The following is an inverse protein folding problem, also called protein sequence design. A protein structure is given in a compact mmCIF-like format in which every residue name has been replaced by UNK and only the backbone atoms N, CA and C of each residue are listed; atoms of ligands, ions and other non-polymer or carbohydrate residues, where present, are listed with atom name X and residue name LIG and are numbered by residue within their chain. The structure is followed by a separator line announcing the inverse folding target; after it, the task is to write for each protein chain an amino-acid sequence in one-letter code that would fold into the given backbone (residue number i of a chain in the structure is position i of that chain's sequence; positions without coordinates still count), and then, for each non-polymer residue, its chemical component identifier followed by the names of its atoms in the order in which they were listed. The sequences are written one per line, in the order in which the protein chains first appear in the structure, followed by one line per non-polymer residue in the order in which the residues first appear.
data_IF_662901187857
#
_entry.id   IF_662901187857
#
_cell.length_a   1.000
_cell.length_b   1.000
_cell.length_c   1.000
_cell.angle_alpha   90.00
_cell.angle_beta   90.00
_cell.angle_gamma   90.00
#
_symmetry.space_group_name_H-M   'P 1'
#
loop_
_entity.id
_entity.type
_entity.pdbx_description
1 polymer ?
#
# COMPACT_ATOMS: atom_id res chain seq x y z
N UNK A 1 -46.08 1.84 0.62
CA UNK A 1 -45.00 1.07 0.73
C UNK A 1 -43.97 2.37 -0.02
N UNK A 2 -42.92 3.04 0.78
CA UNK A 2 -42.09 3.97 0.73
C UNK A 2 -40.75 2.98 0.30
N UNK A 3 -40.11 2.95 -1.54
CA UNK A 3 -39.33 2.37 -1.60
C UNK A 3 -38.25 3.20 -1.04
N UNK A 4 -37.50 2.77 -0.33
CA UNK A 4 -36.15 3.64 0.35
C UNK A 4 -35.09 3.34 -0.97
N UNK A 5 -34.99 5.11 -1.78
CA UNK A 5 -34.47 5.10 -2.65
C UNK A 5 -32.63 5.29 -2.27
N UNK A 6 -32.26 4.97 -1.32
CA UNK A 6 -30.97 5.38 -1.12
C UNK A 6 -30.04 4.34 -2.01
N UNK A 7 -30.02 4.01 -2.72
CA UNK A 7 -28.83 3.43 -3.77
C UNK A 7 -27.88 3.88 -2.61
N UNK A 8 -27.41 2.73 -2.26
CA UNK A 8 -26.05 2.19 -2.08
C UNK A 8 -24.61 2.67 -3.40
N UNK A 9 -24.14 3.85 -2.64
CA UNK A 9 -23.24 4.35 -3.99
C UNK A 9 -22.19 3.12 -4.12
N UNK A 10 -22.00 2.73 -4.79
CA UNK A 10 -20.61 1.85 -5.09
C UNK A 10 -19.44 2.70 -5.46
N UNK A 11 -18.13 2.06 -4.82
CA UNK A 11 -16.69 3.30 -5.02
C UNK A 11 -16.37 2.65 -5.83
N UNK A 12 -14.89 2.77 -6.88
CA UNK A 12 -13.93 2.36 -7.52
C UNK A 12 -12.71 2.81 -6.14
N UNK A 13 -12.10 1.67 -6.08
CA UNK A 13 -10.50 1.74 -5.34
C UNK A 13 -9.51 1.30 -6.64
N UNK A 14 -8.81 2.34 -6.71
CA UNK A 14 -8.09 2.80 -8.14
C UNK A 14 -6.14 2.20 -7.88
N UNK A 15 -5.73 1.37 -7.77
CA UNK A 15 -4.53 0.49 -8.25
C UNK A 15 -3.55 1.22 -9.10
N UNK A 16 -2.74 2.09 -9.42
CA UNK A 16 -2.30 2.46 -10.51
C UNK A 16 -0.73 2.06 -10.36
N UNK A 17 -0.62 0.52 -10.39
CA UNK A 17 0.94 -0.01 -10.17
C UNK A 17 1.67 0.49 -11.09
N UNK A 18 3.17 0.10 -10.82
CA UNK A 18 4.08 -0.15 -11.78
C UNK A 18 4.24 -1.00 -13.12
N UNK A 19 3.51 -2.48 -12.96
CA UNK A 19 3.23 -2.89 -13.69
C UNK A 19 1.98 -3.33 -13.83
N UNK A 20 0.96 -3.13 -13.18
CA UNK A 20 -0.61 -3.30 -13.59
C UNK A 20 -1.43 -2.26 -12.84
N UNK A 21 -2.20 -1.68 -13.44
CA UNK A 21 -3.44 -1.20 -13.07
C UNK A 21 -4.84 -2.58 -12.57
N UNK A 22 -5.53 -1.64 -10.97
CA UNK A 22 -5.99 -2.69 -10.54
C UNK A 22 -7.10 -2.14 -9.89
N UNK A 23 -8.63 -2.54 -10.42
CA UNK A 23 -9.49 -1.54 -10.37
C UNK A 23 -10.54 -2.73 -9.58
N UNK A 24 -11.19 -2.10 -8.24
CA UNK A 24 -11.94 -3.01 -7.39
C UNK A 24 -13.16 -2.31 -7.24
N UNK A 25 -14.28 -2.66 -7.43
CA UNK A 25 -15.58 -1.88 -6.71
C UNK A 25 -16.27 -2.06 -5.71
N UNK A 26 -16.82 -1.79 -5.14
CA UNK A 26 -17.40 -2.08 -4.09
C UNK A 26 -18.55 -1.21 -3.25
N UNK A 27 -19.30 -1.75 -2.82
CA UNK A 27 -20.09 -1.31 -2.65
C UNK A 27 -21.24 -1.72 -1.03
N UNK A 28 -21.42 -1.03 -0.17
CA UNK A 28 -21.50 -0.64 1.16
C UNK A 28 -22.91 -1.21 1.45
N UNK A 29 -23.03 -2.15 1.98
CA UNK A 29 -24.88 -2.62 2.45
C UNK A 29 -24.94 -2.76 3.86
N UNK A 30 -25.50 -1.97 4.73
CA UNK A 30 -25.75 -2.99 6.20
C UNK A 30 -24.63 -2.80 6.66
N UNK A 31 -23.68 -1.71 6.86
CA UNK A 31 -22.10 -1.65 7.10
C UNK A 31 -21.24 -2.47 7.13
N UNK A 32 -21.53 -3.51 5.42
CA UNK A 32 -20.89 -4.86 4.56
C UNK A 32 -20.09 -4.07 3.69
N UNK A 33 -19.15 -4.10 3.08
CA UNK A 33 -18.80 -4.43 1.86
C UNK A 33 -19.05 -5.46 1.15
N UNK A 34 -19.64 -5.06 -0.13
CA UNK A 34 -19.79 -6.01 -1.22
C UNK A 34 -19.07 -6.16 -2.45
N UNK A 35 -18.30 -6.90 -3.01
CA UNK A 35 -17.65 -6.94 -4.18
C UNK A 35 -18.51 -6.96 -5.77
N UNK A 36 -18.53 -5.67 -6.30
CA UNK A 36 -19.49 -5.59 -7.34
C UNK A 36 -18.32 -6.20 -8.74
N UNK A 37 -17.75 -5.94 -9.02
CA UNK A 37 -16.64 -6.19 -9.92
C UNK A 37 -14.91 -5.67 -9.71
N UNK A 38 -14.18 -6.04 -10.26
CA UNK A 38 -12.92 -6.47 -10.43
C UNK A 38 -11.97 -6.18 -11.64
N UNK A 39 -11.27 -5.85 -12.30
CA UNK A 39 -10.33 -6.18 -13.11
C UNK A 39 -8.90 -5.70 -12.79
N UNK A 40 -7.89 -5.94 -13.91
CA UNK A 40 -6.36 -6.13 -13.87
C UNK A 40 -6.32 -5.88 -15.70
N UNK A 41 -5.24 -4.50 -15.64
CA UNK A 41 -4.92 -4.10 -16.51
C UNK A 41 -3.08 -4.19 -16.74
N UNK A 42 -2.56 -5.19 -17.49
CA UNK A 42 -1.02 -5.24 -17.57
C UNK A 42 -0.25 -4.12 -18.20
N UNK A 43 0.93 -3.17 -17.69
CA UNK A 43 1.00 -2.45 -18.39
C UNK A 43 2.23 -2.77 -19.19
N UNK A 44 1.99 -3.21 -20.85
CA UNK A 44 2.98 -3.27 -21.61
C UNK A 44 4.14 -2.52 -21.88
N UNK A 45 3.91 -0.81 -21.38
CA UNK A 45 4.87 -0.50 -21.91
C UNK A 45 6.43 -0.47 -21.71
N UNK A 46 7.10 0.03 -22.33
CA UNK A 46 8.80 0.18 -21.83
C UNK A 46 8.49 1.50 -20.99
N UNK A 47 9.29 1.83 -19.56
CA UNK A 47 9.00 2.49 -18.91
C UNK A 47 10.14 3.80 -19.19
N UNK A 48 9.78 5.14 -20.11
CA UNK A 48 9.96 6.33 -20.24
C UNK A 48 11.01 6.31 -18.43
N UNK A 49 12.35 6.27 -19.52
CA UNK A 49 13.56 6.86 -18.34
C UNK A 49 13.19 8.37 -18.10
N UNK A 50 12.54 8.87 -17.03
CA UNK A 50 12.50 9.82 -16.25
C UNK A 50 13.57 10.93 -16.12
N UNK A 51 13.69 11.83 -17.57
CA UNK A 51 14.99 12.59 -17.48
C UNK A 51 15.16 12.96 -16.54
N UNK A 52 16.44 13.43 -16.26
CA UNK A 52 17.67 14.01 -15.61
C UNK A 52 17.09 15.70 -14.80
N UNK A 53 15.89 15.74 -14.83
CA UNK A 53 15.23 17.36 -14.36
C UNK A 53 14.96 17.40 -13.63
N UNK A 54 15.03 17.09 -11.94
CA UNK A 54 14.61 17.67 -11.02
C UNK A 54 15.37 16.99 -9.44
N UNK A 55 15.64 17.97 -8.71
CA UNK A 55 16.14 17.11 -7.25
C UNK A 55 15.03 16.42 -7.04
N UNK A 56 14.73 15.09 -6.99
CA UNK A 56 13.82 14.42 -6.64
C UNK A 56 14.45 13.23 -5.33
N UNK A 57 13.50 13.03 -4.98
CA UNK A 57 13.49 12.04 -3.57
C UNK A 57 14.32 10.91 -4.25
N UNK A 58 15.33 10.42 -3.19
CA UNK A 58 15.88 8.95 -4.15
C UNK A 58 14.68 7.53 -3.56
N UNK A 59 15.09 7.82 -5.20
CA UNK A 59 14.31 6.24 -5.90
C UNK A 59 13.59 7.14 -6.88
N UNK A 60 13.41 8.36 -7.53
CA UNK A 60 12.81 8.56 -8.87
C UNK A 60 13.24 8.41 -10.06
N UNK A 61 14.02 7.54 -9.72
CA UNK A 61 14.30 6.30 -11.29
C UNK A 61 13.53 5.57 -11.28
N UNK A 62 12.26 5.28 -11.18
CA UNK A 62 11.04 5.02 -10.92
C UNK A 62 10.20 5.55 -12.42
N UNK A 63 10.02 4.70 -13.49
CA UNK A 63 9.82 4.21 -14.93
C UNK A 63 8.22 5.21 -14.37
N UNK A 64 8.10 6.71 -14.98
CA UNK A 64 6.61 6.74 -15.22
C UNK A 64 6.33 6.61 -16.46
N UNK A 65 5.13 5.82 -16.52
CA UNK A 65 4.19 5.15 -17.09
C UNK A 65 3.59 6.28 -18.18
N UNK A 66 3.49 6.75 -19.29
CA UNK A 66 2.92 7.63 -19.94
C UNK A 66 1.14 7.74 -19.78
N UNK A 67 0.77 8.91 -18.96
CA UNK A 67 -0.80 9.14 -19.04
C UNK A 67 -1.61 8.71 -19.55
N UNK A 68 -1.45 8.97 -21.12
CA UNK A 68 -2.62 7.97 -21.83
C UNK A 68 -2.69 6.67 -21.91
N UNK A 69 -1.60 6.54 -21.51
CA UNK A 69 -1.57 4.66 -21.37
C UNK A 69 -2.36 4.21 -19.99
N UNK A 70 -2.25 4.74 -19.26
CA UNK A 70 -2.56 4.85 -17.92
C UNK A 70 -4.32 5.03 -17.74
N UNK A 71 -4.97 6.23 -18.78
CA UNK A 71 -6.33 6.65 -18.88
C UNK A 71 -6.64 5.36 -19.37
N UNK A 72 -5.99 4.67 -20.71
CA UNK A 72 -6.68 4.05 -21.43
C UNK A 72 -6.68 2.54 -21.20
N UNK A 73 -5.78 2.28 -20.16
CA UNK A 73 -5.94 1.02 -19.05
C UNK A 73 -7.14 1.41 -18.03
N UNK A 74 -7.69 2.37 -17.64
CA UNK A 74 -8.33 2.53 -16.61
C UNK A 74 -9.59 2.46 -17.46
N UNK A 75 -9.80 2.80 -18.69
CA UNK A 75 -11.21 3.27 -19.21
C UNK A 75 -11.55 1.57 -19.98
N UNK A 76 -10.75 0.97 -20.17
CA UNK A 76 -10.96 -0.53 -20.67
C UNK A 76 -11.08 -1.19 -19.54
N UNK A 77 -10.65 -1.30 -18.14
CA UNK A 77 -10.68 -2.07 -17.71
C UNK A 77 -12.81 -1.35 -17.12
N UNK A 78 -12.64 -0.41 -17.10
CA UNK A 78 -14.39 0.11 -16.78
C UNK A 78 -15.06 -0.35 -17.66
N UNK A 79 -14.85 -0.39 -18.83
CA UNK A 79 -16.08 -0.96 -19.86
C UNK A 79 -15.81 -2.40 -19.52
N UNK A 80 -14.74 -3.27 -19.64
CA UNK A 80 -14.88 -4.42 -19.77
C UNK A 80 -15.48 -5.77 -18.73
N UNK A 81 -15.36 -4.90 -17.46
CA UNK A 81 -15.79 -4.98 -16.19
C UNK A 81 -16.89 -4.79 -16.16
N UNK A 82 -17.79 -3.64 -16.84
CA UNK A 82 -18.85 -3.17 -16.62
C UNK A 82 -19.21 -2.60 -15.26
N UNK A 83 -18.36 -1.92 -14.72
CA UNK A 83 -18.08 -0.82 -13.70
C UNK A 83 -19.01 0.26 -13.75
N UNK A 84 -20.15 0.77 -12.43
CA UNK A 84 -21.22 1.37 -12.51
C UNK A 84 -21.01 2.48 -12.23
N UNK A 85 -19.98 2.27 -11.29
CA UNK A 85 -19.72 3.84 -10.40
C UNK A 85 -18.64 4.79 -11.24
N UNK A 86 -18.43 6.13 -11.19
CA UNK A 86 -17.55 7.26 -11.63
C UNK A 86 -16.78 7.85 -10.17
N UNK A 87 -17.45 7.17 -8.67
CA UNK A 87 -16.36 8.18 -7.92
C UNK A 87 -15.76 7.07 -6.94
N UNK A 88 -13.75 7.32 -7.46
CA UNK A 88 -12.77 7.04 -7.26
C UNK A 88 -12.18 7.25 -6.00
N UNK A 89 -11.11 6.50 -5.62
CA UNK A 89 -10.47 7.03 -4.95
C UNK A 89 -8.84 6.13 -5.38
N UNK A 90 -8.06 6.84 -5.22
CA UNK A 90 -6.44 6.51 -5.77
C UNK A 90 -5.39 6.19 -5.31
N UNK A 91 -4.27 5.54 -5.69
CA UNK A 91 -3.41 5.18 -4.67
C UNK A 91 -2.28 6.18 -5.16
N UNK A 92 -1.58 6.76 -4.38
CA UNK A 92 -0.45 7.48 -4.25
C UNK A 92 0.61 6.14 -4.43
N UNK A 93 2.12 6.22 -5.41
CA UNK A 93 2.79 5.22 -4.72
C UNK A 93 3.71 5.47 -3.53
N UNK A 94 4.14 4.54 -2.76
CA UNK A 94 5.20 4.71 -1.97
C UNK A 94 6.55 5.34 -2.02
N UNK A 95 6.86 4.87 -3.02
CA UNK A 95 8.06 5.34 -3.23
C UNK A 95 8.17 7.07 -4.06
N UNK A 96 7.01 7.48 -4.92
CA UNK A 96 6.81 9.02 -4.59
C UNK A 96 6.19 9.89 -3.31
N UNK A 97 6.42 9.10 -2.28
CA UNK A 97 5.78 10.03 -1.38
C UNK A 97 6.63 9.96 -0.41
N UNK A 98 6.16 10.88 1.35
CA UNK A 98 6.96 10.86 2.45
C UNK A 98 6.12 10.73 3.42
N UNK A 99 6.17 9.66 4.39
CA UNK A 99 5.65 9.78 5.49
C UNK A 99 6.35 9.61 6.74
N UNK A 100 5.86 10.16 7.89
CA UNK A 100 6.64 9.53 8.98
C UNK A 100 5.88 10.09 9.95
N UNK A 101 6.23 9.79 11.51
CA UNK A 101 5.65 9.75 12.47
C UNK A 101 6.70 11.20 13.48
N UNK A 102 5.74 12.15 13.62
CA UNK A 102 6.76 12.97 14.39
C UNK A 102 5.93 13.27 15.81
N UNK A 103 7.11 13.75 17.04
CA UNK A 103 6.29 13.49 18.01
C UNK A 103 6.43 15.57 18.24
N UNK A 104 5.77 16.06 19.05
CA UNK A 104 5.02 17.70 19.41
C UNK A 104 4.95 17.96 20.79
N UNK A 105 4.95 18.68 21.17
CA UNK A 105 4.47 19.16 22.61
C UNK A 105 2.58 19.34 22.07
N UNK A 106 2.50 18.91 23.16
CA UNK A 106 0.54 19.17 23.01
C UNK A 106 0.11 20.66 22.94
N UNK A 107 -0.34 20.93 21.63
CA UNK A 107 -1.05 21.92 21.68
C UNK A 107 -2.63 21.62 21.18
N UNK A 108 -2.84 22.68 20.92
CA UNK A 108 -4.42 23.25 20.60
C UNK A 108 -4.43 22.99 18.70
N UNK A 109 -5.58 22.39 18.13
CA UNK A 109 -5.29 21.70 16.86
C UNK A 109 -4.91 22.90 15.93
N UNK A 110 -5.65 24.23 16.37
CA UNK A 110 -4.72 25.27 15.53
C UNK A 110 -3.76 25.60 15.76
N UNK A 111 -2.87 25.69 16.61
CA UNK A 111 -1.74 25.76 17.23
C UNK A 111 -0.78 24.19 16.20
N UNK A 112 -1.37 23.31 16.24
CA UNK A 112 -0.91 22.54 15.73
C UNK A 112 -0.74 22.55 13.98
N UNK A 113 -1.85 22.89 13.76
CA UNK A 113 -1.91 23.40 12.16
C UNK A 113 -1.06 24.44 12.00
N UNK A 114 -0.30 25.55 12.64
CA UNK A 114 0.54 26.26 12.73
C UNK A 114 2.11 25.92 12.60
N UNK A 115 2.26 24.95 13.41
CA UNK A 115 3.68 24.50 13.95
C UNK A 115 3.78 23.72 13.00
N UNK A 116 3.25 22.20 12.36
CA UNK A 116 3.16 21.38 11.91
C UNK A 116 3.96 21.34 10.40
N UNK A 117 3.91 22.70 9.67
CA UNK A 117 4.64 23.12 8.88
C UNK A 117 6.00 23.28 8.83
N UNK A 118 6.36 23.98 10.22
CA UNK A 118 7.64 24.51 10.63
C UNK A 118 8.29 23.10 11.31
N UNK A 119 7.71 22.20 11.62
CA UNK A 119 8.32 20.76 11.84
C UNK A 119 9.01 20.19 11.08
N UNK A 120 7.75 19.81 9.95
CA UNK A 120 7.64 18.74 9.08
C UNK A 120 9.48 19.55 7.98
N UNK A 121 10.24 20.53 8.21
CA UNK A 121 10.92 20.72 7.20
C UNK A 121 12.04 20.20 7.34
N UNK A 122 12.21 19.68 8.87
CA UNK A 122 13.03 18.86 9.25
C UNK A 122 13.16 17.12 9.04
N UNK A 123 12.26 16.55 8.35
CA UNK A 123 11.80 15.20 8.07
C UNK A 123 11.49 15.02 6.70
N UNK A 124 10.74 16.13 5.83
CA UNK A 124 10.68 16.25 4.19
C UNK A 124 11.60 16.75 3.60
N UNK A 125 12.50 15.97 2.77
CA UNK A 125 13.31 15.86 2.16
C UNK A 125 13.18 16.86 0.57
N UNK A 126 12.37 17.77 0.70
CA UNK A 126 11.89 19.06 -0.59
C UNK A 126 11.56 19.48 -0.18
N UNK A 127 11.29 20.79 -0.83
CA UNK A 127 10.63 21.98 -0.06
C UNK A 127 9.32 22.15 0.02
N UNK A 128 8.86 22.62 0.98
CA UNK A 128 7.35 22.62 1.40
C UNK A 128 6.65 23.30 0.46
N UNK A 129 7.40 23.91 -0.14
CA UNK A 129 6.58 24.41 -1.17
C UNK A 129 5.97 23.72 -2.36
N UNK A 130 7.06 22.84 -3.02
CA UNK A 130 6.74 21.89 -3.69
C UNK A 130 6.04 20.22 -3.55
N UNK A 131 5.23 20.22 -2.07
CA UNK A 131 4.65 19.40 -1.28
C UNK A 131 2.90 20.23 -1.23
N UNK A 132 2.18 19.25 -0.79
CA UNK A 132 0.66 18.75 -0.29
C UNK A 132 1.33 18.22 0.62
N UNK A 133 1.34 18.73 2.03
CA UNK A 133 1.52 18.48 3.51
C UNK A 133 -0.23 17.86 3.88
N UNK A 134 -0.25 16.58 4.20
CA UNK A 134 -1.56 16.17 4.79
C UNK A 134 -1.16 15.64 6.53
N UNK A 135 -2.00 15.64 7.77
CA UNK A 135 -1.69 14.76 8.82
C UNK A 135 -2.54 14.68 9.08
N UNK A 136 -2.37 13.84 10.71
CA UNK A 136 -3.31 13.28 11.47
C UNK A 136 -2.56 13.18 12.88
N UNK A 137 -3.68 13.37 13.94
CA UNK A 137 -3.16 13.49 15.12
C UNK A 137 -3.18 11.40 15.22
N UNK A 138 -2.38 10.70 15.77
CA UNK A 138 -2.55 9.16 16.37
C UNK A 138 -2.92 8.81 17.65
N UNK A 139 -1.82 9.83 18.45
CA UNK A 139 -1.62 9.35 19.73
C UNK A 139 -1.54 10.78 20.73
N UNK A 140 -1.90 10.24 21.77
CA UNK A 140 -1.86 11.85 22.68
C UNK A 140 -1.19 11.00 24.18
N UNK A 141 0.06 11.65 24.82
CA UNK A 141 0.68 10.94 25.43
C UNK A 141 0.37 12.60 26.61
N UNK A 142 0.18 11.44 28.16
CA UNK A 142 0.02 12.53 29.29
C UNK A 142 1.15 11.78 30.02
N UNK A 143 1.60 12.83 31.17
CA UNK A 143 2.36 12.41 32.44
C UNK A 143 1.50 11.89 33.57
N UNK A 144 1.74 10.17 33.69
CA UNK A 144 1.61 9.88 35.26
C UNK A 144 0.43 8.56 34.03
N UNK A 145 0.42 8.53 32.68
CA UNK A 145 -0.21 7.48 32.48
C UNK A 145 0.87 6.02 32.48
N UNK A 146 0.76 5.28 32.67
CA UNK A 146 1.38 3.79 33.24
C UNK A 146 1.56 2.99 31.97
N UNK A 147 2.51 2.53 31.47
CA UNK A 147 2.22 2.00 30.03
C UNK A 147 1.36 0.67 29.65
N UNK A 148 0.31 1.47 29.34
CA UNK A 148 -0.50 0.33 29.43
C UNK A 148 -1.97 0.95 28.95
N UNK A 149 -2.19 1.73 28.37
CA UNK A 149 -3.59 2.69 28.19
C UNK A 149 -3.83 3.31 26.91
N UNK A 150 -3.71 2.39 25.78
CA UNK A 150 -4.22 3.38 24.51
C UNK A 150 -5.39 3.95 24.53
N UNK A 151 -5.91 4.98 24.25
CA UNK A 151 -6.93 5.64 23.72
C UNK A 151 -6.88 6.34 22.65
N UNK A 152 -7.30 5.39 21.44
CA UNK A 152 -7.36 6.20 19.75
C UNK A 152 -8.31 7.07 19.96
N UNK A 153 -8.19 8.30 19.95
CA UNK A 153 -9.43 9.17 20.23
C UNK A 153 -10.15 9.80 18.61
N UNK A 154 -11.08 9.56 18.46
CA UNK A 154 -11.52 9.97 17.21
C UNK A 154 -11.94 11.90 17.30
N UNK A 155 -11.60 12.47 16.29
CA UNK A 155 -11.63 14.25 16.41
C UNK A 155 -13.10 14.32 17.11
N UNK A 156 -12.89 15.23 18.40
CA UNK A 156 -14.18 15.55 19.54
C UNK A 156 -14.19 14.76 20.42
N UNK A 157 -13.12 14.15 20.66
CA UNK A 157 -13.42 13.33 22.39
C UNK A 157 -12.90 13.58 23.29
N UNK A 158 -13.35 14.51 24.57
CA UNK A 158 -12.54 14.80 25.83
C UNK A 158 -11.82 13.20 25.93
N UNK A 159 -10.51 13.43 26.29
CA UNK A 159 -10.09 12.60 27.51
C UNK A 159 -10.17 12.77 28.94
N UNK A 160 -11.24 12.27 29.12
CA UNK A 160 -11.50 12.10 30.67
C UNK A 160 -9.99 11.17 31.64
N UNK A 161 -9.30 11.29 31.72
CA UNK A 161 -8.47 10.91 32.96
C UNK A 161 -8.14 11.89 33.82
N UNK A 162 -8.60 11.40 35.46
CA UNK A 162 -8.33 12.33 36.30
C UNK A 162 -6.56 12.85 36.73
N UNK A 163 -6.19 13.48 36.12
CA UNK A 163 -5.23 14.21 36.99
C UNK A 163 -3.49 14.64 36.47
N UNK A 164 -3.64 14.02 34.89
CA UNK A 164 -3.02 14.22 34.07
C UNK A 164 -2.50 15.17 33.09
N UNK A 165 -2.13 16.42 32.62
CA UNK A 165 -1.81 17.40 31.57
C UNK A 165 -1.27 16.45 30.29
N UNK A 166 -1.72 16.48 29.30
CA UNK A 166 -1.27 15.73 28.18
C UNK A 166 0.29 16.57 27.81
N UNK A 167 1.49 16.19 27.54
CA UNK A 167 2.21 16.99 27.67
C UNK A 167 3.04 16.55 26.22
N UNK A 168 2.88 15.63 25.01
CA UNK A 168 3.13 14.92 23.76
C UNK A 168 1.93 14.85 22.81
N UNK A 169 2.18 14.80 21.40
CA UNK A 169 1.64 14.40 20.79
C UNK A 169 2.18 13.60 19.51
N UNK A 170 1.78 12.74 19.19
CA UNK A 170 2.05 11.77 17.82
C UNK A 170 1.24 12.51 16.75
N UNK A 171 2.01 12.65 15.56
CA UNK A 171 1.40 13.07 14.60
C UNK A 171 1.68 12.53 13.39
N UNK A 172 0.87 11.70 12.82
CA UNK A 172 1.14 10.90 11.26
C UNK A 172 1.50 12.46 10.44
N UNK A 173 2.43 12.29 9.52
CA UNK A 173 2.84 13.16 8.62
C UNK A 173 2.76 12.72 7.11
N UNK A 174 2.19 12.81 6.23
CA UNK A 174 1.98 12.94 4.82
C UNK A 174 2.67 14.29 4.02
N UNK A 175 3.45 13.59 2.89
CA UNK A 175 3.92 14.72 2.18
C UNK A 175 3.92 14.05 0.54
N UNK A 176 3.15 14.66 -0.46
CA UNK A 176 2.99 14.48 -1.85
C UNK A 176 3.64 15.15 -2.18
N UNK A 177 4.10 15.14 -3.32
CA UNK A 177 4.73 16.24 -4.50
C UNK A 177 3.58 16.83 -5.57
N UNK A 178 3.63 17.93 -5.32
CA UNK A 178 2.26 18.66 -6.03
C UNK A 178 1.97 18.11 -7.45
N UNK A 179 3.09 18.10 -8.48
CA UNK A 179 3.11 17.04 -9.78
C UNK A 179 2.25 16.67 -10.28
N UNK A 180 3.01 15.12 -8.96
CA UNK A 180 2.16 14.22 -8.62
C UNK A 180 0.72 14.26 -8.28
N UNK A 181 0.18 14.90 -6.97
CA UNK A 181 -1.06 15.12 -7.18
C UNK A 181 -1.67 15.64 -8.01
N UNK A 182 -1.46 16.44 -9.56
CA UNK A 182 -1.78 17.38 -10.27
C UNK A 182 -2.12 16.37 -11.45
N UNK A 183 -0.89 15.14 -11.66
CA UNK A 183 -1.23 14.22 -12.71
C UNK A 183 -1.85 13.28 -12.00
N UNK A 184 -2.27 12.87 -10.96
CA UNK A 184 -3.39 11.63 -11.10
C UNK A 184 -4.44 12.65 -10.97
N UNK A 185 -4.89 13.84 -10.65
CA UNK A 185 -6.05 14.47 -11.11
C UNK A 185 -6.13 14.64 -12.13
N UNK A 186 -5.58 14.91 -13.30
CA UNK A 186 -5.41 15.17 -14.91
C UNK A 186 -6.04 13.33 -15.12
N UNK A 187 -4.82 12.11 -14.80
CA UNK A 187 -5.44 10.75 -15.49
C UNK A 187 -6.82 10.56 -15.10
N UNK A 188 -7.31 10.77 -13.52
CA UNK A 188 -8.21 10.54 -13.44
C UNK A 188 -9.51 11.08 -14.27
N UNK A 189 -9.32 12.08 -14.46
CA UNK A 189 -10.39 13.41 -15.39
C UNK A 189 -10.21 12.68 -16.78
N UNK A 190 -9.13 12.66 -17.27
CA UNK A 190 -8.96 11.61 -18.50
C UNK A 190 -9.94 10.50 -18.69
N UNK A 191 -9.53 9.70 -17.47
CA UNK A 191 -10.26 8.49 -17.40
C UNK A 191 -11.97 8.99 -17.48
N UNK A 192 -12.18 9.77 -17.18
CA UNK A 192 -14.05 10.10 -17.03
C UNK A 192 -14.69 9.64 -15.49
N UNK A 193 -13.50 10.03 -14.86
CA UNK A 193 -13.41 9.43 -13.05
C UNK A 193 -13.49 10.85 -12.59
N UNK A 194 -14.68 10.88 -11.44
CA UNK A 194 -15.07 11.52 -10.42
C UNK A 194 -14.05 11.66 -9.26
N UNK A 195 -12.52 12.27 -9.12
CA UNK A 195 -11.91 11.40 -8.20
C UNK A 195 -11.74 12.39 -6.63
N UNK A 196 -12.49 11.66 -5.66
CA UNK A 196 -13.12 11.67 -4.49
C UNK A 196 -11.82 11.81 -3.36
N UNK A 197 -10.74 11.02 -3.36
CA UNK A 197 -9.64 11.13 -2.78
C UNK A 197 -8.06 10.29 -3.42
N UNK A 198 -7.35 10.84 -2.94
CA UNK A 198 -5.51 10.48 -3.38
C UNK A 198 -5.37 9.86 -1.95
N UNK A 199 -4.55 8.92 -1.92
CA UNK A 199 -4.54 7.80 -0.43
C UNK A 199 -2.84 7.60 -0.46
N UNK A 200 -2.40 7.38 0.17
CA UNK A 200 -0.76 6.79 0.31
C UNK A 200 -1.52 5.32 0.39
N UNK A 201 -0.49 4.56 -0.90
CA UNK A 201 -0.86 2.88 -1.16
C UNK A 201 -0.79 2.08 0.09
N UNK A 202 0.25 2.22 1.03
CA UNK A 202 0.81 1.63 2.84
C UNK A 202 -1.01 2.38 3.50
N UNK A 203 -1.06 2.99 3.33
CA UNK A 203 -2.41 3.86 4.27
C UNK A 203 -3.61 2.39 3.89
N UNK A 204 -4.24 2.66 2.62
CA UNK A 204 -4.87 2.03 2.14
C UNK A 204 -4.44 0.21 2.17
N UNK A 205 -3.55 0.27 2.06
CA UNK A 205 -3.01 -1.52 2.41
C UNK A 205 -3.26 -1.87 3.81
N UNK A 206 -2.62 -1.12 4.82
CA UNK A 206 -2.78 -1.52 6.07
C UNK A 206 -4.51 -1.38 6.46
N UNK A 207 -5.25 -0.89 5.90
CA UNK A 207 -6.86 -1.02 5.91
C UNK A 207 -7.71 -1.92 5.70
N UNK A 208 -7.13 -2.25 4.17
CA UNK A 208 -7.38 -3.83 3.39
C UNK A 208 -7.59 -4.99 4.76
N UNK A 209 -5.67 -4.54 5.36
CA UNK A 209 -5.60 -5.74 5.57
C UNK A 209 -5.40 -6.14 7.38
N UNK A 210 -5.45 -4.74 7.97
CA UNK A 210 -5.56 -5.19 9.33
C UNK A 210 -6.89 -4.71 10.16
N UNK A 211 -7.66 -3.92 9.14
CA UNK A 211 -9.28 -3.23 10.09
C UNK A 211 -9.08 -2.88 11.12
N UNK A 212 -9.53 -3.45 12.02
CA UNK A 212 -9.27 -2.99 13.45
C UNK A 212 -8.89 -3.36 14.69
N UNK A 213 -7.55 -4.25 13.98
CA UNK A 213 -6.42 -4.69 14.89
C UNK A 213 -5.85 -4.18 14.75
N UNK A 214 -5.02 -4.26 16.04
CA UNK A 214 -4.43 -3.13 16.78
C UNK A 214 -2.66 -3.51 17.46
N UNK A 215 -2.37 -4.97 16.78
CA UNK A 215 -1.53 -5.81 16.96
C UNK A 215 0.04 -5.56 15.77
N UNK A 216 0.84 -4.88 16.60
CA UNK A 216 2.02 -4.71 15.80
C UNK A 216 2.29 -5.56 14.76
N UNK A 217 1.78 -5.47 13.08
CA UNK A 217 2.24 -6.24 12.58
C UNK A 217 3.39 -5.98 11.16
N UNK A 218 4.23 -6.85 11.08
CA UNK A 218 5.16 -5.84 9.48
C UNK A 218 3.89 -6.78 8.38
N UNK A 219 4.03 -6.08 7.01
CA UNK A 219 3.38 -6.00 6.21
C UNK A 219 4.62 -6.17 4.99
N UNK A 220 4.64 -7.12 4.31
CA UNK A 220 5.74 -6.97 3.19
C UNK A 220 4.70 -7.43 1.86
N UNK A 221 4.62 -6.23 0.90
CA UNK A 221 3.76 -5.83 -0.18
C UNK A 221 5.07 -6.12 -1.32
N UNK A 222 4.66 -7.11 -2.09
CA UNK A 222 5.82 -7.87 -3.31
C UNK A 222 5.34 -7.43 -4.05
N UNK A 223 5.02 -5.87 -5.09
CA UNK A 223 4.05 -5.79 -5.99
C UNK A 223 5.59 -5.81 -7.65
N UNK A 224 4.96 -5.40 -8.60
CA UNK A 224 5.85 -5.57 -9.84
C UNK A 224 7.23 -5.46 -9.87
N UNK A 225 7.38 -4.09 -9.58
CA UNK A 225 8.42 -3.64 -9.74
C UNK A 225 9.18 -3.07 -8.59
N UNK A 226 8.28 -2.97 -7.48
CA UNK A 226 8.74 -2.39 -5.82
C UNK A 226 8.25 -3.27 -5.10
N UNK A 227 8.97 -3.36 -3.80
CA UNK A 227 8.58 -4.15 -2.74
C UNK A 227 8.57 -2.60 -1.22
N UNK A 228 7.54 -2.96 -0.87
CA UNK A 228 7.11 -2.04 0.04
C UNK A 228 7.03 -2.99 1.46
N UNK A 229 7.91 -2.52 2.55
CA UNK A 229 8.15 -3.15 3.99
C UNK A 229 7.40 -2.10 4.86
N UNK A 230 6.41 -2.47 5.53
CA UNK A 230 5.71 -1.69 6.08
C UNK A 230 6.03 -2.11 8.03
N UNK A 231 6.06 -1.97 9.04
CA UNK A 231 5.27 -1.97 10.44
C UNK A 231 4.12 -0.81 10.82
N UNK A 232 3.32 -1.38 10.88
CA UNK A 232 1.92 -1.00 11.48
C UNK A 232 1.82 -1.32 13.11
N UNK A 233 1.61 -0.34 13.98
CA UNK A 233 1.07 -0.61 15.42
C UNK A 233 0.13 -0.10 15.65
N UNK A 234 -0.91 -0.32 16.36
CA UNK A 234 -1.99 0.45 16.57
C UNK A 234 -2.89 1.01 15.42
N UNK A 235 -3.21 0.35 14.64
CA UNK A 235 -3.25 0.75 12.93
C UNK A 235 -3.07 1.77 12.38
N UNK A 236 -1.66 2.43 13.16
CA UNK A 236 -0.91 3.64 11.79
C UNK A 236 0.49 2.66 11.63
N UNK A 237 0.99 3.76 10.35
CA UNK A 237 2.11 2.71 9.77
C UNK A 237 3.08 3.75 10.90
N UNK A 238 3.76 3.25 11.25
CA UNK A 238 5.46 3.18 12.53
C UNK A 238 6.67 3.64 11.02
N UNK A 239 6.88 2.40 10.24
CA UNK A 239 8.09 2.64 9.53
C UNK A 239 7.52 1.96 8.40
N UNK A 240 8.03 3.01 6.84
CA UNK A 240 8.05 2.50 5.65
C UNK A 240 9.20 2.05 5.44
N UNK A 241 9.74 1.38 4.65
CA UNK A 241 11.08 0.69 3.74
C UNK A 241 10.56 0.18 2.25
N UNK A 242 10.74 1.32 1.51
CA UNK A 242 10.47 0.84 -0.28
C UNK A 242 11.94 0.86 -0.89
N UNK A 243 11.86 0.13 -1.87
CA UNK A 243 13.15 -0.30 -2.73
C UNK A 243 12.14 -0.87 -4.12
N UNK A 244 13.34 -0.84 -5.24
CA UNK A 244 12.96 -0.41 -6.44
C UNK A 244 13.26 -2.48 -7.05
N UNK A 245 13.09 -3.25 -6.25
CA UNK A 245 12.50 -4.70 -6.45
C UNK A 245 11.24 -5.62 -6.52
N UNK A 246 11.02 -5.99 -7.56
CA UNK A 246 10.16 -6.46 -7.57
C UNK A 246 9.56 -8.36 -8.23
N UNK A 247 8.34 -8.21 -8.67
CA UNK A 247 8.77 -9.17 -9.43
C UNK A 247 8.80 -9.63 -10.90
N UNK A 248 8.89 -8.38 -11.17
CA UNK A 248 10.05 -7.68 -12.85
C UNK A 248 11.39 -7.94 -12.79
N UNK A 249 12.42 -7.65 -11.75
CA UNK A 249 13.35 -8.14 -11.56
C UNK A 249 13.81 -9.56 -11.77
N UNK A 250 12.54 -10.14 -10.98
CA UNK A 250 12.90 -11.63 -11.14
C UNK A 250 12.72 -12.14 -12.23
N UNK A 251 11.90 -11.80 -12.62
CA UNK A 251 11.79 -12.36 -14.29
C UNK A 251 12.18 -12.01 -15.56
N UNK A 252 13.22 -10.70 -15.44
CA UNK A 252 14.55 -10.00 -15.98
C UNK A 252 15.42 -10.81 -15.61
N UNK A 253 15.54 -11.32 -14.34
CA UNK A 253 16.91 -12.62 -14.13
C UNK A 253 16.22 -13.73 -14.75
N UNK A 254 15.66 -14.28 -15.08
CA UNK A 254 15.34 -15.78 -15.83
C UNK A 254 15.53 -15.36 -16.85
N UNK A 255 14.83 -14.40 -17.55
CA UNK A 255 15.03 -14.13 -18.95
C UNK A 255 16.74 -13.95 -19.73
N UNK A 256 17.20 -13.81 -18.53
CA UNK A 256 19.08 -13.47 -18.64
C UNK A 256 19.63 -14.70 -18.96
N UNK A 257 19.51 -15.07 -17.92
CA UNK A 257 20.16 -16.66 -16.96
C UNK A 257 19.47 -17.43 -18.53
N UNK A 258 18.26 -17.78 -18.38
CA UNK A 258 17.49 -18.62 -19.47
C UNK A 258 17.84 -18.56 -21.00
N UNK A 259 18.65 -17.02 -21.21
CA UNK A 259 18.41 -16.60 -22.78
C UNK A 259 16.77 -16.84 -23.23
N UNK A 260 15.78 -16.41 -22.43
CA UNK A 260 14.84 -16.15 -23.29
C UNK A 260 14.04 -15.04 -23.13
N UNK A 261 12.68 -15.15 -23.62
CA UNK A 261 12.29 -13.96 -24.25
C UNK A 261 11.84 -13.31 -22.33
N UNK A 262 11.90 -11.94 -22.01
CA UNK A 262 11.15 -11.58 -20.82
C UNK A 262 9.46 -11.93 -20.72
N UNK A 263 8.10 -12.20 -21.56
CA UNK A 263 6.90 -13.01 -21.20
C UNK A 263 7.19 -14.23 -20.88
N UNK A 264 8.53 -15.28 -21.95
CA UNK A 264 8.98 -16.39 -21.54
C UNK A 264 8.83 -16.72 -19.78
N UNK A 265 10.13 -16.02 -19.36
CA UNK A 265 10.35 -15.89 -18.15
C UNK A 265 9.12 -15.49 -17.01
N UNK A 266 8.51 -14.40 -17.58
CA UNK A 266 6.96 -14.42 -16.93
C UNK A 266 6.42 -15.57 -16.75
N UNK A 267 6.13 -16.48 -17.78
CA UNK A 267 5.25 -17.89 -17.84
C UNK A 267 5.62 -18.64 -17.08
N UNK A 268 7.25 -18.95 -16.90
CA UNK A 268 8.08 -19.73 -16.46
C UNK A 268 8.32 -19.51 -14.73
N UNK A 269 8.25 -17.82 -14.40
CA UNK A 269 8.37 -17.47 -12.91
C UNK A 269 6.84 -17.69 -12.36
N UNK A 270 5.38 -17.74 -13.24
CA UNK A 270 4.14 -18.03 -12.67
C UNK A 270 4.04 -19.57 -12.13
N UNK A 271 4.50 -20.32 -13.30
CA UNK A 271 4.05 -21.86 -13.34
C UNK A 271 5.42 -22.74 -12.58
N UNK A 272 6.93 -22.70 -12.86
CA UNK A 272 7.22 -23.10 -11.72
C UNK A 272 7.16 -22.29 -10.43
N UNK A 273 7.78 -21.52 -9.91
CA UNK A 273 7.83 -20.45 -9.44
C UNK A 273 9.48 -21.10 -8.52
N UNK A 274 9.28 -21.57 -7.64
CA UNK A 274 10.49 -22.69 -6.74
C UNK A 274 10.32 -24.00 -6.52
N UNK A 275 9.59 -24.61 -7.21
CA UNK A 275 9.03 -25.84 -7.62
C UNK A 275 10.70 -26.39 -7.52
N UNK A 276 10.83 -27.73 -6.92
CA UNK A 276 11.92 -28.63 -7.55
C UNK A 276 12.04 -29.17 -8.67
N UNK A 277 12.76 -28.57 -9.82
CA UNK A 277 13.09 -29.19 -10.88
C UNK A 277 14.52 -29.97 -11.03
N UNK A 278 14.43 -31.12 -11.45
CA UNK A 278 15.66 -31.62 -11.95
C UNK A 278 16.55 -30.61 -12.38
N UNK A 279 16.41 -29.46 -13.46
CA UNK A 279 17.02 -28.70 -13.65
C UNK A 279 17.05 -27.26 -13.08
N UNK A 280 17.33 -26.83 -11.57
CA UNK A 280 17.41 -26.15 -10.86
C UNK A 280 17.41 -24.68 -11.09
N UNK A 281 17.59 -24.51 -12.66
CA UNK A 281 17.88 -23.31 -13.19
C UNK A 281 17.26 -21.83 -13.23
N UNK A 282 16.09 -22.22 -12.80
CA UNK A 282 14.90 -21.30 -12.53
C UNK A 282 15.08 -20.58 -10.87
N UNK A 283 15.52 -21.59 -10.39
CA UNK A 283 15.27 -21.10 -8.83
C UNK A 283 16.99 -20.51 -8.50
N UNK A 284 17.88 -20.62 -9.48
CA UNK A 284 19.14 -20.43 -8.68
C UNK A 284 19.30 -18.85 -9.46
N UNK A 285 18.52 -18.61 -10.92
CA UNK A 285 18.30 -17.27 -11.69
C UNK A 285 17.57 -16.03 -10.56
N UNK A 286 16.75 -16.73 -9.91
CA UNK A 286 16.10 -15.87 -8.62
C UNK A 286 16.95 -15.57 -7.19
N UNK A 287 17.15 -16.62 -6.86
CA UNK A 287 17.82 -16.85 -5.67
C UNK A 287 18.42 -15.70 -5.14
N UNK A 288 19.25 -14.87 -5.45
CA UNK A 288 20.00 -13.70 -4.91
C UNK A 288 19.00 -12.24 -4.93
N UNK A 289 18.14 -12.30 -5.63
CA UNK A 289 16.96 -11.34 -5.81
C UNK A 289 15.82 -11.32 -4.39
N UNK A 290 16.02 -12.62 -4.34
CA UNK A 290 14.88 -13.42 -3.49
C UNK A 290 15.40 -13.20 -1.82
N UNK A 291 17.00 -13.50 -1.77
CA UNK A 291 17.55 -13.66 -0.82
C UNK A 291 17.69 -12.15 -0.33
N UNK A 292 17.73 -11.08 -1.30
CA UNK A 292 17.86 -9.83 -0.77
C UNK A 292 16.91 -9.22 -0.39
N UNK A 293 15.55 -9.57 -1.57
CA UNK A 293 13.98 -9.11 0.05
C UNK A 293 13.83 -9.80 1.10
N UNK A 294 14.15 -10.79 1.68
CA UNK A 294 14.50 -11.35 2.68
C UNK A 294 15.20 -10.65 3.64
N UNK A 295 16.06 -10.13 3.05
CA UNK A 295 17.24 -9.64 3.89
C UNK A 295 17.02 -8.64 4.33
N UNK A 296 16.09 -7.66 3.38
CA UNK A 296 15.58 -5.82 3.70
C UNK A 296 14.37 -6.45 4.61
N UNK A 297 13.85 -7.47 4.27
CA UNK A 297 12.44 -7.59 5.58
C UNK A 297 12.98 -7.77 6.75
N UNK A 298 14.27 -8.66 7.07
CA UNK A 298 14.84 -9.14 8.52
C UNK A 298 14.92 -7.71 9.12
N UNK A 299 15.91 -7.04 8.38
CA UNK A 299 16.78 -5.70 8.72
C UNK A 299 15.91 -4.71 8.86
N UNK A 300 14.51 -4.33 8.35
CA UNK A 300 13.71 -3.35 8.79
C UNK A 300 12.80 -4.05 9.87
N UNK A 301 12.58 -5.41 10.33
CA UNK A 301 12.09 -5.89 11.00
C UNK A 301 12.90 -5.54 12.67
N UNK A 302 13.81 -6.17 12.25
CA UNK A 302 15.12 -6.34 13.66
C UNK A 302 15.12 -4.37 13.99
N UNK A 303 15.59 -3.56 12.95
CA UNK A 303 15.76 -2.24 13.58
C UNK A 303 14.22 -1.79 14.78
N UNK A 304 13.08 -1.94 13.43
CA UNK A 304 11.94 -1.36 14.75
C UNK A 304 12.42 -2.10 15.71
N UNK A 305 11.84 -3.43 16.05
CA UNK A 305 11.80 -4.00 17.44
C UNK A 305 13.08 -3.65 18.07
N UNK A 306 13.98 -3.51 17.91
CA UNK A 306 15.59 -2.49 18.68
C UNK A 306 15.19 -1.49 18.86
N UNK A 307 15.03 -0.58 17.97
CA UNK A 307 14.55 0.97 18.14
C UNK A 307 13.45 0.98 19.39
N UNK A 308 11.97 0.49 19.47
CA UNK A 308 11.40 0.69 20.14
C UNK A 308 11.00 -0.40 21.24
N UNK A 309 11.99 -1.42 21.42
CA UNK A 309 12.18 -2.11 22.29
C UNK A 309 10.40 -2.93 22.65
N UNK A 310 9.86 -3.38 21.11
CA UNK A 310 8.77 -3.46 20.80
C UNK A 310 8.88 -4.73 19.99
N UNK A 311 8.38 -6.23 20.28
CA UNK A 311 8.21 -6.96 19.65
C UNK A 311 7.08 -7.29 18.13
N UNK A 312 7.46 -7.63 17.02
CA UNK A 312 6.09 -7.67 15.95
C UNK A 312 5.57 -9.04 16.30
N UNK A 313 4.17 -9.16 16.10
CA UNK A 313 3.46 -10.17 16.54
C UNK A 313 3.15 -10.56 15.44
N UNK A 314 3.12 -10.73 14.31
CA UNK A 314 3.03 -11.20 12.45
C UNK A 314 3.63 -10.67 11.51
N UNK A 315 3.67 -11.21 10.62
CA UNK A 315 4.10 -11.08 9.30
C UNK A 315 3.38 -11.61 8.86
N UNK A 316 2.83 -10.35 7.44
CA UNK A 316 2.02 -10.65 6.82
C UNK A 316 2.72 -10.29 5.26
N UNK A 317 2.40 -11.73 4.65
CA UNK A 317 3.09 -11.62 3.14
C UNK A 317 2.01 -11.14 2.18
N UNK A 318 2.43 -9.45 1.21
CA UNK A 318 0.71 -9.36 -0.16
C UNK A 318 1.56 -9.07 -0.93
N UNK A 319 0.81 -8.72 -2.15
CA UNK A 319 1.19 -8.40 -3.28
C UNK A 319 1.81 -9.40 -4.38
N UNK A 320 1.44 -9.36 -5.62
CA UNK A 320 1.15 -10.76 -6.70
C UNK A 320 2.07 -11.25 -6.64
N UNK A 321 3.53 -10.97 -5.90
CA UNK A 321 4.67 -12.61 -6.15
C UNK A 321 4.45 -13.63 -5.03
N UNK A 322 3.73 -12.96 -3.98
CA UNK A 322 2.98 -14.22 -2.98
C UNK A 322 2.59 -15.01 -3.69
N UNK A 323 1.71 -15.03 -4.94
CA UNK A 323 0.75 -16.48 -5.59
C UNK A 323 1.96 -17.28 -6.67
N UNK A 324 3.31 -16.79 -6.48
CA UNK A 324 4.43 -17.33 -7.00
C UNK A 324 4.80 -19.27 -6.15
N UNK A 325 4.39 -19.90 -7.15
CA UNK A 325 4.47 -20.75 -6.46
C UNK A 325 5.78 -21.31 -5.20
N UNK A 326 5.42 -22.00 -3.93
CA UNK A 326 6.43 -22.10 -2.88
C UNK A 326 7.50 -20.89 -2.55
N UNK A 327 6.63 -19.75 -2.91
CA UNK A 327 7.37 -18.37 -2.36
C UNK A 327 6.91 -17.98 -0.92
N UNK A 328 5.96 -18.54 -0.74
CA UNK A 328 5.38 -18.18 0.89
C UNK A 328 6.48 -19.31 2.10
N UNK A 329 6.73 -20.73 1.61
CA UNK A 329 7.40 -21.22 2.42
C UNK A 329 8.58 -20.72 2.09
N UNK A 330 9.75 -20.57 1.12
CA UNK A 330 11.08 -20.45 1.01
C UNK A 330 10.56 -18.94 1.74
N UNK A 331 10.14 -18.23 2.14
CA UNK A 331 10.30 -16.50 2.45
C UNK A 331 10.27 -16.77 4.10
N UNK A 332 9.34 -17.61 4.71
CA UNK A 332 9.30 -17.95 6.06
C UNK A 332 9.96 -18.39 6.51
N UNK A 333 10.43 -19.57 5.87
CA UNK A 333 11.47 -20.46 6.23
C UNK A 333 13.22 -19.43 6.58
N UNK A 334 13.56 -18.51 5.59
CA UNK A 334 14.55 -17.74 5.36
C UNK A 334 14.29 -16.25 6.18
N UNK A 335 13.34 -15.90 6.42
CA UNK A 335 13.01 -15.33 7.81
C UNK A 335 12.85 -15.47 8.81
N UNK A 336 12.79 -16.99 9.09
CA UNK A 336 12.87 -17.45 10.26
C UNK A 336 11.42 -16.91 11.56
N UNK A 337 10.77 -16.44 10.98
CA UNK A 337 9.45 -15.74 11.44
C UNK A 337 8.45 -16.71 11.38
N UNK A 338 7.03 -16.71 11.87
CA UNK A 338 5.53 -17.53 11.47
C UNK A 338 5.35 -15.97 10.49
N UNK A 339 4.92 -16.62 9.50
CA UNK A 339 4.52 -15.98 8.38
C UNK A 339 3.57 -16.41 7.29
N UNK A 340 2.20 -15.43 7.27
CA UNK A 340 1.10 -15.92 6.84
C UNK A 340 1.02 -15.12 5.44
N UNK A 341 -0.07 -15.62 4.55
CA UNK A 341 -0.12 -14.76 2.99
C UNK A 341 -1.54 -14.21 3.84
N UNK A 342 -1.81 -12.46 3.41
CA UNK A 342 -2.78 -11.58 3.39
C UNK A 342 -3.78 -12.11 2.62
N UNK A 343 -5.05 -11.75 3.68
CA UNK A 343 -6.33 -11.33 2.88
C UNK A 343 -7.20 -10.09 3.27
N UNK A 344 -6.64 -9.16 1.56
CA UNK A 344 -7.66 -8.34 2.13
C UNK A 344 -9.26 -8.39 1.79
N UNK A 345 -9.45 -9.97 1.23
CA UNK A 345 -11.22 -10.20 1.09
C UNK A 345 -11.86 -10.73 2.67
N UNK A 346 -10.85 -10.74 3.60
CA UNK A 346 -11.67 -10.82 4.80
C UNK A 346 -12.83 -10.58 5.46
N UNK A 347 -12.67 -9.19 4.70
CA UNK A 347 -14.20 -8.78 5.52
C UNK A 347 -15.01 -7.80 4.18
N UNK A 348 -14.76 -8.89 3.15
CA UNK A 348 -15.81 -8.29 1.87
C UNK A 348 -16.52 -9.62 1.47
N UNK A 349 -17.47 -9.39 1.44
CA UNK A 349 -19.14 -10.44 0.76
C UNK A 349 -18.64 -10.51 -0.11
N UNK A 350 -18.31 -11.55 -0.81
CA UNK A 350 -18.34 -12.14 -2.44
C UNK A 350 -19.07 -12.98 -3.11
N UNK A 351 -19.28 -13.39 -4.48
CA UNK A 351 -19.98 -14.29 -4.80
C UNK A 351 -18.90 -15.93 -4.59
N UNK A 352 -19.83 -16.54 -4.20
CA UNK A 352 -18.83 -18.56 -3.55
C UNK A 352 -18.42 -18.80 -5.07
N UNK A 353 -18.69 -18.52 -6.38
CA UNK A 353 -17.90 -18.91 -7.73
C UNK A 353 -16.44 -18.13 -7.90
N UNK A 354 -15.91 -17.04 -6.74
CA UNK A 354 -14.74 -16.82 -6.49
C UNK A 354 -14.04 -17.33 -5.92
N UNK A 355 -14.47 -18.44 -4.91
CA UNK A 355 -13.84 -19.41 -4.30
C UNK A 355 -12.18 -20.10 -4.84
N UNK A 356 -12.45 -20.64 -6.06
CA UNK A 356 -11.39 -20.82 -6.21
C UNK A 356 -9.92 -19.87 -6.76
N UNK A 357 -10.29 -18.78 -6.93
CA UNK A 357 -9.28 -17.64 -7.32
C UNK A 357 -9.50 -16.61 -6.01
N UNK A 358 -9.88 -16.74 -5.02
CA UNK A 358 -10.36 -15.56 -3.88
C UNK A 358 -8.62 -15.22 -3.52
N UNK A 359 -7.85 -16.77 -3.64
CA UNK A 359 -6.57 -15.90 -2.25
C UNK A 359 -5.60 -15.25 -3.43
N UNK A 360 -5.82 -15.25 -4.54
CA UNK A 360 -4.29 -14.62 -5.81
C UNK A 360 -5.61 -13.61 -5.81
N UNK A 361 -6.81 -13.44 -6.30
CA UNK A 361 -7.42 -12.01 -5.91
C UNK A 361 -7.09 -11.34 -4.71
N UNK A 362 -7.11 -11.30 -3.45
CA UNK A 362 -6.70 -11.29 -2.33
C UNK A 362 -5.34 -10.22 -2.52
N UNK A 363 -4.77 -11.09 -2.86
CA UNK A 363 -3.33 -10.46 -2.73
C UNK A 363 -3.19 -9.42 -3.60
N UNK A 364 -3.41 -9.60 -4.90
CA UNK A 364 -3.38 -8.86 -6.16
C UNK A 364 -4.00 -7.52 -5.73
N UNK A 365 -5.29 -7.52 -5.32
CA UNK A 365 -6.28 -6.39 -5.12
C UNK A 365 -5.90 -5.68 -3.96
N UNK A 366 -4.94 -6.22 -3.04
CA UNK A 366 -4.76 -5.65 -1.40
C UNK A 366 -4.98 -4.20 -1.37
N UNK A 367 -4.13 -3.22 -2.26
CA UNK A 367 -4.51 -1.73 -1.98
C UNK A 367 -5.56 -1.28 -3.00
N UNK A 368 -6.37 -1.71 -3.64
CA UNK A 368 -7.52 -1.31 -4.71
C UNK A 368 -8.55 -1.32 -3.72
N UNK A 369 -8.52 -2.85 -2.90
CA UNK A 369 -9.69 -2.67 -1.74
C UNK A 369 -9.85 -2.02 -0.71
N UNK A 370 -8.73 -1.65 -0.17
CA UNK A 370 -8.23 -0.74 1.09
C UNK A 370 -9.28 0.73 0.94
N UNK A 371 -8.32 1.26 -1.06
CA UNK A 371 -8.96 2.41 -1.40
C UNK A 371 -10.17 2.16 -1.41
N UNK A 372 -10.89 1.29 -1.98
CA UNK A 372 -12.56 1.19 -1.99
C UNK A 372 -13.15 0.97 -0.84
N UNK A 373 -12.48 0.76 -0.20
CA UNK A 373 -13.15 0.67 1.87
C UNK A 373 -13.06 2.10 2.59
N UNK A 374 -12.24 3.52 1.87
CA UNK A 374 -12.41 4.28 2.43
C UNK A 374 -13.21 4.78 2.58
N UNK A 375 -14.12 5.43 3.97
CA UNK A 375 -14.99 6.27 3.61
C UNK A 375 -14.77 8.10 3.83
N UNK A 376 -15.79 8.40 3.06
CA UNK A 376 -15.25 10.02 2.27
C UNK A 376 -16.73 10.58 3.00
#
# INVERSE_FOLDING_TARGET
MVFNLFKSKSKLGIDVGTAAIKIIELEKEGGRFGLKNYGLFELKGQPVEAGTGSAGLPGQGILKLPDQEIIWGIKEIIKKSKMSSTDAVASLPSFSTFSTIIEMPYLSEEDLAQAIPFEARKYVPIPLSEVVLDWSIIDIIGQGADAGGTSSVPAGTQVAGKGAKPTTVKVFLAAVPKDETARYQRIMKGAGLNLRALELENTALARALLGNDLSTTAVINIGGRSTSILVVDKGYEQISHNYEVGGFEIAKSIARSLNVSLEKAEELKRKLGLKQTDENIVNEAMGSLLDMMVFEAKKTITNYESSRNQKISRVLLAGGLVNMPNFVEYFKQKLGRETTVANSFARIVYPPTLNPIVQELANTFSVAVGLAMREI
#
